data_IF_041145227995
#
_entry.id   IF_041145227995
#
_cell.length_a   1.000
_cell.length_b   1.000
_cell.length_c   1.000
_cell.angle_alpha   90.00
_cell.angle_beta   90.00
_cell.angle_gamma   90.00
#
_symmetry.space_group_name_H-M   'P 1'
#
loop_
_entity.id
_entity.type
_entity.pdbx_description
1 polymer ?
#
# COMPACT_ATOMS: atom_id res chain seq x y z
N UNK A 1 -14.08 -22.65 29.07
CA UNK A 1 -13.71 -21.94 27.81
C UNK A 1 -14.07 -20.50 27.92
N UNK A 2 -12.45 -19.98 27.84
CA UNK A 2 -12.61 -18.59 27.37
C UNK A 2 -13.80 -17.47 26.82
N UNK A 3 -14.13 -16.75 27.66
CA UNK A 3 -15.41 -15.72 26.94
C UNK A 3 -14.25 -14.91 26.35
N UNK A 4 -15.68 -13.78 25.42
CA UNK A 4 -14.52 -12.42 25.14
C UNK A 4 -14.30 -11.32 25.95
N UNK A 5 -15.45 -11.41 27.06
CA UNK A 5 -15.36 -11.01 28.04
C UNK A 5 -14.23 -10.89 28.66
N UNK A 6 -13.23 -11.87 29.10
CA UNK A 6 -12.56 -11.96 29.81
C UNK A 6 -11.17 -11.57 28.47
N UNK A 7 -10.96 -12.67 27.56
CA UNK A 7 -9.84 -11.90 26.69
C UNK A 7 -9.63 -10.43 26.55
N UNK A 8 -11.56 -9.54 26.74
CA UNK A 8 -11.10 -8.48 26.54
C UNK A 8 -10.71 -7.68 27.62
N UNK A 9 -10.80 -8.17 29.16
CA UNK A 9 -10.14 -7.58 29.88
C UNK A 9 -8.51 -7.73 30.10
N UNK A 10 -7.84 -9.14 29.81
CA UNK A 10 -6.69 -9.35 29.42
C UNK A 10 -6.06 -8.48 28.28
N UNK A 11 -6.22 -8.42 27.39
CA UNK A 11 -6.22 -7.25 26.31
C UNK A 11 -6.39 -5.79 26.59
N UNK A 12 -7.01 -5.24 27.98
CA UNK A 12 -6.73 -3.67 27.85
C UNK A 12 -5.29 -4.06 28.71
N UNK A 13 -5.45 -4.76 29.76
CA UNK A 13 -3.92 -4.61 30.72
C UNK A 13 -2.31 -5.17 30.14
N UNK A 14 -2.55 -5.86 28.58
CA UNK A 14 -1.18 -6.34 28.19
C UNK A 14 -1.40 -5.61 26.86
N UNK A 15 -2.42 -4.74 26.31
CA UNK A 15 -1.93 -4.43 25.13
C UNK A 15 -1.99 -2.64 25.24
N UNK A 16 -1.12 -1.55 24.25
CA UNK A 16 -1.26 -0.22 24.81
C UNK A 16 -2.79 0.46 24.11
N UNK A 17 -3.44 0.90 24.96
CA UNK A 17 -4.53 2.21 24.37
C UNK A 17 -4.54 2.25 23.07
N UNK A 18 -3.47 2.63 22.28
CA UNK A 18 -3.34 3.08 20.97
C UNK A 18 -3.55 1.76 19.99
N UNK A 19 -3.62 0.54 20.24
CA UNK A 19 -4.11 -0.37 19.54
C UNK A 19 -6.01 -0.74 19.77
N UNK A 20 -6.68 -0.04 19.12
CA UNK A 20 -8.34 0.02 18.83
C UNK A 20 -8.79 -1.38 18.53
N UNK A 21 -10.03 -1.68 19.10
CA UNK A 21 -10.51 -2.60 18.51
C UNK A 21 -11.91 -1.95 18.12
N UNK A 22 -12.25 -2.66 16.84
CA UNK A 22 -13.86 -2.07 16.53
C UNK A 22 -14.90 -3.12 17.03
N UNK A 23 -14.47 -3.78 17.17
CA UNK A 23 -15.36 -5.04 18.14
C UNK A 23 -14.87 -6.04 19.30
N UNK A 24 -15.49 -5.75 20.53
CA UNK A 24 -14.57 -7.32 21.49
C UNK A 24 -14.95 -8.10 21.47
N UNK A 25 -15.36 -8.83 19.84
CA UNK A 25 -14.95 -10.52 19.38
C UNK A 25 -13.83 -10.70 19.20
N UNK A 26 -12.91 -12.04 19.80
CA UNK A 26 -12.16 -12.66 19.52
C UNK A 26 -12.04 -13.84 18.89
N UNK A 27 -11.50 -14.21 17.59
CA UNK A 27 -11.74 -14.75 16.67
C UNK A 27 -10.78 -16.07 16.96
N UNK A 28 -11.22 -17.60 17.12
CA UNK A 28 -10.89 -18.80 17.16
C UNK A 28 -10.52 -19.12 15.72
N UNK A 29 -11.65 -19.03 15.12
CA UNK A 29 -11.37 -20.14 13.76
C UNK A 29 -12.05 -18.83 12.56
N UNK A 30 -11.51 -19.04 11.37
CA UNK A 30 -12.20 -18.98 10.11
C UNK A 30 -12.15 -19.50 8.85
N UNK A 31 -12.99 -19.61 7.87
CA UNK A 31 -12.97 -20.60 6.67
C UNK A 31 -14.07 -19.33 5.20
N UNK A 32 -13.14 -19.55 4.37
CA UNK A 32 -13.88 -18.61 3.56
C UNK A 32 -14.35 -17.55 3.70
N UNK A 33 -15.56 -17.08 4.14
CA UNK A 33 -15.84 -15.71 4.40
C UNK A 33 -16.92 -15.60 5.77
N UNK A 34 -16.71 -16.34 6.72
CA UNK A 34 -17.13 -16.98 7.81
C UNK A 34 -15.90 -16.95 9.03
N UNK A 35 -15.99 -16.32 9.97
CA UNK A 35 -15.59 -16.17 10.89
C UNK A 35 -16.13 -16.87 12.50
N UNK A 36 -15.90 -17.41 13.77
CA UNK A 36 -16.03 -17.92 14.19
C UNK A 36 -15.40 -17.38 15.62
N UNK A 37 -15.85 -16.69 16.53
CA UNK A 37 -15.16 -16.48 18.09
C UNK A 37 -14.90 -17.27 18.94
N UNK A 38 -14.46 -17.16 19.89
CA UNK A 38 -14.03 -18.25 21.32
C UNK A 38 -15.13 -19.02 21.82
N UNK A 39 -16.51 -17.93 21.81
CA UNK A 39 -17.78 -18.05 22.13
C UNK A 39 -18.54 -19.15 21.45
N UNK A 40 -18.00 -20.01 20.34
CA UNK A 40 -18.37 -20.45 19.01
C UNK A 40 -19.94 -19.61 18.23
N UNK A 41 -19.83 -18.43 18.10
CA UNK A 41 -21.49 -17.62 17.81
C UNK A 41 -20.25 -17.21 15.99
N UNK A 42 -20.62 -17.40 15.19
CA UNK A 42 -20.65 -17.05 13.50
C UNK A 42 -20.61 -15.76 13.25
N UNK A 43 -19.88 -15.22 12.41
CA UNK A 43 -19.66 -14.08 12.09
C UNK A 43 -19.90 -14.31 10.07
N UNK A 44 -20.11 -13.68 9.05
CA UNK A 44 -20.19 -13.12 7.99
C UNK A 44 -18.84 -11.96 8.00
N UNK A 45 -17.34 -12.41 7.77
CA UNK A 45 -16.50 -11.27 7.62
C UNK A 45 -16.75 -10.37 6.17
N UNK A 46 -17.18 -9.17 6.36
CA UNK A 46 -16.80 -8.50 5.52
C UNK A 46 -16.15 -7.33 5.65
N UNK A 47 -14.97 -7.38 6.80
CA UNK A 47 -13.89 -6.43 6.47
C UNK A 47 -12.33 -7.18 6.32
N UNK A 48 -12.92 -8.70 6.34
CA UNK A 48 -11.61 -9.47 5.31
C UNK A 48 -10.56 -8.72 6.16
N UNK A 49 -10.30 -8.65 7.19
CA UNK A 49 -9.14 -8.14 7.51
C UNK A 49 -8.58 -6.67 7.29
N UNK A 50 -9.31 -6.08 6.81
CA UNK A 50 -9.17 -4.82 6.36
C UNK A 50 -8.69 -5.05 4.77
N UNK A 51 -9.43 -5.52 3.91
CA UNK A 51 -8.93 -5.81 2.65
C UNK A 51 -7.70 -6.65 2.36
N UNK A 52 -7.50 -7.74 3.28
CA UNK A 52 -6.50 -9.07 2.80
C UNK A 52 -6.75 -10.07 2.46
N UNK A 53 -8.01 -10.47 2.61
CA UNK A 53 -8.43 -11.76 2.54
C UNK A 53 -9.28 -12.12 0.95
N UNK A 54 -8.76 -11.55 -0.25
CA UNK A 54 -9.44 -11.86 -1.69
C UNK A 54 -9.74 -13.28 -2.27
N UNK A 55 -9.13 -13.82 -1.42
CA UNK A 55 -9.24 -15.36 -1.62
C UNK A 55 -10.47 -16.24 -0.71
N UNK A 56 -10.66 -15.72 0.79
CA UNK A 56 -11.11 -15.73 1.87
C UNK A 56 -10.44 -16.50 2.78
N UNK A 57 -10.70 -16.50 4.32
CA UNK A 57 -9.53 -17.21 5.19
C UNK A 57 -9.64 -18.54 4.93
N UNK A 58 -8.69 -19.17 5.13
CA UNK A 58 -7.51 -20.49 4.94
C UNK A 58 -7.84 -21.12 3.53
N UNK A 59 -7.77 -20.40 2.42
CA UNK A 59 -7.86 -21.25 1.49
C UNK A 59 -7.03 -22.20 1.11
N UNK A 60 -7.35 -23.30 0.31
CA UNK A 60 -6.74 -24.18 0.65
C UNK A 60 -5.48 -25.03 -0.38
N UNK A 61 -5.67 -24.08 -1.75
CA UNK A 61 -4.16 -24.07 -2.19
C UNK A 61 -3.22 -23.19 -1.56
N UNK A 62 -3.39 -21.60 -1.06
CA UNK A 62 -2.54 -21.45 -0.21
C UNK A 62 -2.35 -21.94 1.08
N UNK A 63 -2.85 -22.33 2.15
CA UNK A 63 -2.42 -23.31 2.70
C UNK A 63 -1.87 -24.57 2.73
N UNK A 64 -1.86 -25.14 2.17
CA UNK A 64 -1.13 -26.19 1.58
C UNK A 64 0.28 -25.18 0.86
N UNK A 65 0.29 -24.73 0.60
CA UNK A 65 2.04 -24.13 -0.47
C UNK A 65 2.56 -23.79 0.81
N UNK A 66 1.68 -23.11 1.53
CA UNK A 66 2.65 -22.36 3.05
C UNK A 66 3.25 -23.84 3.94
N UNK A 67 2.50 -24.65 4.12
CA UNK A 67 2.79 -26.04 4.75
C UNK A 67 3.91 -26.40 4.25
N UNK A 68 3.72 -26.89 3.03
CA UNK A 68 4.84 -27.31 2.31
C UNK A 68 6.35 -26.44 2.28
N UNK A 69 6.18 -25.49 1.74
CA UNK A 69 7.34 -24.35 2.00
C UNK A 69 8.37 -24.43 3.57
N UNK A 70 7.11 -24.19 4.35
CA UNK A 70 7.80 -24.42 5.71
C UNK A 70 8.41 -25.95 6.18
N UNK A 71 7.66 -27.04 5.51
CA UNK A 71 8.68 -28.27 5.83
C UNK A 71 10.11 -28.03 4.99
N UNK A 72 10.18 -27.23 4.27
CA UNK A 72 11.91 -27.16 3.23
C UNK A 72 12.36 -25.97 3.99
N UNK A 73 12.01 -24.94 3.96
CA UNK A 73 12.89 -23.72 4.88
C UNK A 73 11.88 -22.65 5.18
N UNK A 74 12.52 -21.64 6.40
CA UNK A 74 11.15 -20.86 7.73
C UNK A 74 12.02 -19.70 6.87
N UNK A 75 13.63 -19.33 6.86
CA UNK A 75 13.86 -18.22 6.58
C UNK A 75 15.38 -18.54 6.03
N UNK A 76 15.62 -17.56 5.17
CA UNK A 76 16.76 -17.40 4.59
C UNK A 76 17.51 -16.03 4.64
N UNK A 77 16.95 -14.39 4.48
CA UNK A 77 17.28 -13.39 4.09
C UNK A 77 18.07 -14.09 3.00
N UNK A 78 17.26 -13.06 2.20
CA UNK A 78 16.96 -13.03 0.66
C UNK A 78 18.58 -12.91 -0.41
N UNK A 79 18.80 -11.24 0.81
CA UNK A 79 20.21 -11.00 0.38
C UNK A 79 21.51 -11.58 0.45
N UNK A 80 21.49 -12.67 1.58
CA UNK A 80 22.37 -13.40 2.13
C UNK A 80 22.49 -14.71 1.09
N UNK A 81 20.92 -15.50 0.94
CA UNK A 81 20.81 -16.79 0.46
C UNK A 81 19.66 -16.43 -0.52
N UNK A 82 19.65 -15.92 -1.62
CA UNK A 82 18.40 -16.02 -2.69
C UNK A 82 17.80 -17.53 -2.70
N UNK A 83 16.39 -17.17 -2.75
CA UNK A 83 15.46 -18.34 -3.09
C UNK A 83 14.38 -18.38 -4.39
N UNK A 84 14.29 -19.41 -4.65
CA UNK A 84 13.55 -19.38 -6.31
C UNK A 84 11.79 -19.03 -6.11
N UNK A 85 11.23 -19.00 -4.16
CA UNK A 85 10.24 -18.65 -4.56
C UNK A 85 10.26 -16.88 -4.68
N UNK A 86 11.11 -16.40 -4.36
CA UNK A 86 10.71 -14.55 -4.46
C UNK A 86 11.55 -14.81 -5.82
N UNK A 87 12.24 -15.73 -6.54
CA UNK A 87 12.42 -14.75 -8.60
C UNK A 87 11.31 -15.18 -8.74
N UNK A 88 10.55 -16.26 -8.97
CA UNK A 88 9.10 -16.58 -9.26
C UNK A 88 8.16 -16.07 -9.02
N UNK A 89 8.17 -15.07 -7.94
CA UNK A 89 7.11 -14.27 -7.32
C UNK A 89 7.53 -12.97 -8.48
N UNK A 90 8.81 -12.55 -7.90
CA UNK A 90 8.51 -11.26 -8.53
C UNK A 90 8.70 -11.28 -10.38
N UNK A 91 9.20 -12.13 -10.88
CA UNK A 91 8.87 -12.29 -12.46
C UNK A 91 7.21 -12.65 -12.99
N UNK A 92 6.03 -13.39 -11.81
CA UNK A 92 4.67 -13.32 -11.76
C UNK A 92 4.59 -11.84 -11.46
N UNK A 93 4.62 -11.29 -10.65
CA UNK A 93 4.25 -9.52 -10.69
C UNK A 93 4.64 -8.81 -11.40
N UNK A 94 6.07 -8.86 -12.01
CA UNK A 94 6.30 -8.21 -13.45
C UNK A 94 5.83 -8.27 -14.44
N UNK A 95 5.45 -9.51 -14.72
CA UNK A 95 4.24 -9.79 -15.79
C UNK A 95 2.72 -8.95 -15.74
N UNK A 96 2.26 -9.19 -14.30
CA UNK A 96 0.67 -8.63 -14.10
C UNK A 96 1.16 -7.00 -14.23
N UNK A 97 1.79 -6.40 -13.68
CA UNK A 97 1.58 -5.33 -13.64
C UNK A 97 1.90 -4.02 -15.16
N UNK A 98 0.74 -3.35 -15.09
CA UNK A 98 0.72 -2.69 -16.42
C UNK A 98 2.02 -1.93 -16.96
N UNK A 99 1.80 -2.01 -18.07
CA UNK A 99 2.92 -0.98 -19.10
C UNK A 99 3.69 -2.69 -19.36
N UNK A 100 4.02 -2.18 -20.83
CA UNK A 100 4.49 -3.15 -21.71
C UNK A 100 6.13 -3.21 -21.50
N UNK A 101 7.23 -2.13 -20.72
CA UNK A 101 8.14 -2.62 -20.09
C UNK A 101 8.75 -3.12 -19.77
N UNK A 102 10.04 -3.52 -19.61
CA UNK A 102 11.18 -4.20 -18.71
C UNK A 102 10.70 -3.58 -16.97
N UNK A 103 10.58 -4.30 -15.93
CA UNK A 103 9.87 -4.22 -14.84
C UNK A 103 10.67 -5.21 -13.48
N UNK A 104 10.72 -4.69 -12.39
CA UNK A 104 11.75 -5.17 -11.44
C UNK A 104 10.41 -5.00 -10.11
N UNK A 105 10.70 -6.38 -9.37
CA UNK A 105 10.15 -5.98 -7.94
C UNK A 105 11.02 -6.24 -7.23
N UNK A 106 11.31 -5.68 -5.75
CA UNK A 106 11.54 -6.07 -4.41
C UNK A 106 10.12 -6.20 -3.41
N UNK A 107 10.65 -7.49 -2.70
CA UNK A 107 9.37 -7.85 -1.29
C UNK A 107 10.09 -7.13 -0.23
N UNK A 108 9.25 -6.94 0.79
CA UNK A 108 9.10 -6.25 1.96
C UNK A 108 7.80 -7.01 2.72
N UNK A 109 7.77 -6.50 4.29
CA UNK A 109 6.98 -7.35 5.03
C UNK A 109 5.54 -6.75 4.95
N UNK A 110 5.67 -5.30 5.36
CA UNK A 110 4.64 -4.55 5.18
C UNK A 110 4.48 -3.46 4.14
N UNK A 111 2.90 -2.92 4.52
CA UNK A 111 2.52 -1.83 3.10
C UNK A 111 3.73 -0.70 3.44
N UNK A 112 3.51 -0.11 4.65
CA UNK A 112 4.19 0.79 5.11
C UNK A 112 5.95 0.80 4.59
N UNK A 113 6.53 -0.61 4.74
CA UNK A 113 7.73 -0.73 4.03
C UNK A 113 8.10 -0.31 2.71
N UNK A 114 6.32 -0.96 1.92
CA UNK A 114 6.55 -0.73 0.54
C UNK A 114 6.69 0.84 0.16
N UNK A 115 5.77 1.77 0.89
CA UNK A 115 5.54 3.26 0.33
C UNK A 115 6.76 3.68 0.15
N UNK A 116 7.18 3.23 1.92
CA UNK A 116 8.70 4.10 2.31
C UNK A 116 10.02 3.85 0.97
N UNK A 117 10.13 2.41 0.46
CA UNK A 117 11.20 2.18 -0.66
C UNK A 117 10.37 2.50 -1.58
N UNK A 118 8.82 3.07 -1.91
CA UNK A 118 8.76 3.32 -3.15
C UNK A 118 9.19 5.40 -3.18
N UNK A 119 9.22 5.82 -2.17
CA UNK A 119 9.81 7.15 -2.30
C UNK A 119 10.82 6.78 -2.22
N UNK A 120 11.88 6.26 -1.38
CA UNK A 120 12.99 6.33 -1.15
C UNK A 120 13.89 6.00 -2.82
N UNK A 121 13.25 5.70 -3.44
CA UNK A 121 13.72 4.43 -5.01
C UNK A 121 13.43 5.60 -5.97
N UNK A 122 11.66 6.59 -5.83
CA UNK A 122 11.85 7.93 -6.72
C UNK A 122 12.82 8.89 -6.52
N UNK A 123 13.06 9.19 -5.02
CA UNK A 123 13.72 10.20 -5.03
C UNK A 123 15.41 9.82 -5.19
N UNK A 124 16.12 8.88 -4.89
CA UNK A 124 17.42 7.81 -5.82
C UNK A 124 17.37 8.23 -7.06
N UNK A 125 16.21 7.61 -7.46
CA UNK A 125 16.13 8.13 -9.32
C UNK A 125 16.03 9.20 -9.84
N UNK A 126 15.41 10.49 -9.03
CA UNK A 126 15.21 11.64 -9.94
C UNK A 126 16.17 12.82 -9.09
N UNK A 127 16.94 12.01 -7.98
CA UNK A 127 17.39 13.20 -7.30
C UNK A 127 16.81 14.43 -6.77
N UNK A 128 15.64 14.05 -6.25
CA UNK A 128 14.66 15.25 -6.18
C UNK A 128 13.83 14.55 -4.79
N UNK A 129 13.73 15.59 -3.67
CA UNK A 129 12.74 15.66 -2.49
C UNK A 129 11.60 15.57 -1.86
N UNK A 130 10.76 16.45 -2.88
CA UNK A 130 9.26 16.38 -2.78
C UNK A 130 8.58 15.51 -3.82
N UNK A 131 7.47 15.12 -1.91
CA UNK A 131 6.50 14.44 -2.57
C UNK A 131 5.34 15.39 -2.43
N UNK A 132 4.25 14.77 -3.61
CA UNK A 132 2.65 15.06 -3.18
C UNK A 132 1.82 14.13 -2.77
N UNK A 133 0.81 14.32 -2.25
CA UNK A 133 0.02 13.09 -1.37
C UNK A 133 -1.60 13.78 -2.07
N UNK A 134 -2.40 13.00 -1.45
CA UNK A 134 -3.61 13.69 -1.35
C UNK A 134 -4.24 13.60 -0.21
N UNK A 135 -5.13 14.45 0.15
CA UNK A 135 -6.25 14.73 1.32
C UNK A 135 -6.63 13.37 1.63
N UNK A 136 -7.29 12.70 2.69
CA UNK A 136 -7.98 11.50 2.60
C UNK A 136 -7.31 10.39 2.44
N UNK A 137 -5.89 10.74 1.79
CA UNK A 137 -5.19 8.93 1.63
C UNK A 137 -4.49 8.59 2.78
N UNK A 138 -4.34 7.58 2.94
CA UNK A 138 -3.89 6.47 3.71
C UNK A 138 -2.73 5.59 3.20
N UNK A 139 -0.90 5.85 3.57
CA UNK A 139 0.04 4.79 2.88
C UNK A 139 1.09 4.48 4.30
N UNK A 140 -0.04 4.35 5.34
CA UNK A 140 0.78 3.30 6.21
C UNK A 140 0.67 4.58 7.94
N UNK A 141 1.48 3.74 8.86
CA UNK A 141 1.99 4.38 10.14
C UNK A 141 3.30 4.83 10.57
N UNK A 142 4.41 4.66 9.67
CA UNK A 142 5.84 4.85 9.99
C UNK A 142 5.61 6.22 9.31
N UNK A 143 7.09 6.98 10.06
CA UNK A 143 6.94 8.52 10.43
C UNK A 143 6.94 9.04 8.49
N UNK A 144 7.50 8.33 7.49
CA UNK A 144 7.49 8.93 6.38
C UNK A 144 5.89 8.71 5.95
N UNK A 145 5.43 7.57 6.09
CA UNK A 145 4.04 7.42 5.54
C UNK A 145 2.82 8.12 6.65
N UNK A 146 2.79 8.81 7.57
CA UNK A 146 1.90 9.51 8.39
C UNK A 146 2.24 10.88 7.86
N UNK A 147 3.58 11.11 7.46
CA UNK A 147 3.99 12.46 6.91
C UNK A 147 2.50 12.55 5.46
N UNK A 148 2.90 11.50 4.69
CA UNK A 148 2.29 11.05 3.63
C UNK A 148 0.54 11.45 3.59
N UNK A 149 -0.11 10.85 4.58
CA UNK A 149 -1.17 10.28 4.81
C UNK A 149 -2.26 11.59 5.16
N UNK A 150 -3.23 11.40 4.60
CA UNK A 150 -3.83 13.09 4.04
C UNK A 150 -4.93 13.09 5.20
N UNK A 151 -4.69 13.22 6.72
CA UNK A 151 -5.78 12.68 7.71
C UNK A 151 -5.11 13.09 9.10
N UNK A 152 -5.43 13.86 10.02
CA UNK A 152 -4.56 14.53 11.07
C UNK A 152 -4.93 13.66 11.74
N UNK A 153 -6.11 13.18 12.42
CA UNK A 153 -6.57 12.15 13.62
C UNK A 153 -6.84 11.06 12.81
N UNK A 154 -6.61 9.65 13.87
CA UNK A 154 -5.81 10.02 14.46
C UNK A 154 -4.08 9.50 13.89
N UNK A 155 -4.00 9.75 13.20
CA UNK A 155 -2.76 9.49 12.49
C UNK A 155 -1.41 10.18 12.95
N UNK A 156 -1.46 11.48 12.37
CA UNK A 156 -0.40 12.69 12.36
C UNK A 156 -0.58 13.24 13.76
N UNK A 157 -1.63 13.24 14.32
CA UNK A 157 -1.65 14.00 15.83
C UNK A 157 -0.78 13.74 16.99
N UNK A 158 0.31 14.21 17.59
CA UNK A 158 1.00 13.92 18.84
C UNK A 158 2.48 13.27 18.38
N UNK A 159 2.51 13.01 16.84
CA UNK A 159 3.37 11.80 16.45
C UNK A 159 4.87 13.08 15.74
N UNK A 160 4.37 14.32 15.65
CA UNK A 160 5.49 15.02 14.54
C UNK A 160 7.39 15.15 15.30
N UNK A 161 7.71 16.11 14.82
CA UNK A 161 7.57 16.56 13.64
C UNK A 161 7.44 15.28 12.32
N UNK A 162 6.40 15.86 11.40
CA UNK A 162 6.67 15.34 10.02
C UNK A 162 8.03 16.38 9.09
N UNK A 163 7.77 14.61 8.19
CA UNK A 163 8.93 14.80 7.19
C UNK A 163 8.87 16.24 6.51
N UNK A 164 9.72 17.14 6.28
CA UNK A 164 9.64 17.98 5.31
C UNK A 164 9.62 17.74 3.83
N UNK A 165 9.37 18.82 2.87
CA UNK A 165 8.36 18.67 1.62
C UNK A 165 7.68 17.74 1.25
N UNK A 166 6.43 17.29 2.39
CA UNK A 166 5.20 16.67 1.67
C UNK A 166 4.10 17.37 1.83
N UNK A 167 3.87 17.62 0.32
CA UNK A 167 2.42 18.16 -0.11
C UNK A 167 1.22 17.48 0.15
N UNK A 168 0.17 17.92 -0.03
CA UNK A 168 -1.58 17.28 0.08
C UNK A 168 -2.38 17.74 -1.07
N UNK A 169 -2.74 17.43 -2.04
CA UNK A 169 -3.97 17.80 -2.91
C UNK A 169 -4.89 17.39 -2.34
N UNK A 170 -6.29 18.21 -2.60
CA UNK A 170 -7.46 17.90 -2.41
C UNK A 170 -7.62 16.74 -3.43
N UNK A 171 -8.08 15.26 -3.03
CA UNK A 171 -8.85 14.54 -3.79
C UNK A 171 -10.04 14.53 -4.16
N UNK A 172 -10.21 14.28 -5.43
CA UNK A 172 -11.62 15.07 -6.18
C UNK A 172 -12.77 13.80 -5.47
N UNK A 173 -14.02 14.51 -4.74
CA UNK A 173 -14.76 13.62 -4.02
C UNK A 173 -16.37 15.01 -4.46
N UNK A 174 -16.94 14.38 -5.61
CA UNK A 174 -18.12 15.45 -6.48
C UNK A 174 -19.39 15.32 -4.93
N UNK A 175 -18.87 14.48 -4.37
CA UNK A 175 -20.58 14.54 -3.09
C UNK A 175 -20.38 15.67 -2.52
N UNK A 176 -18.96 15.82 -1.92
CA UNK A 176 -18.66 17.14 -1.61
C UNK A 176 -18.07 18.93 -1.92
N UNK A 177 -18.36 18.42 -3.27
CA UNK A 177 -18.10 19.43 -4.25
C UNK A 177 -16.53 19.62 -4.78
N UNK A 178 -15.60 18.67 -4.90
CA UNK A 178 -14.24 18.67 -5.06
C UNK A 178 -14.34 18.21 -6.29
N UNK A 179 -14.33 18.71 -7.34
CA UNK A 179 -14.25 18.26 -8.45
C UNK A 179 -12.65 18.17 -8.97
N UNK A 180 -12.00 17.61 -10.05
CA UNK A 180 -10.71 16.86 -10.75
C UNK A 180 -10.19 18.48 -10.93
N UNK A 181 -11.15 19.67 -11.73
CA UNK A 181 -10.45 20.60 -12.13
C UNK A 181 -10.09 21.70 -10.64
N UNK A 182 -10.77 21.41 -9.21
CA UNK A 182 -9.83 21.59 -7.98
C UNK A 182 -8.52 21.16 -7.61
N UNK A 183 -8.69 19.96 -8.12
CA UNK A 183 -7.90 19.21 -7.49
C UNK A 183 -6.57 19.62 -8.84
N UNK A 184 -6.31 20.05 -9.94
CA UNK A 184 -5.60 20.18 -10.80
C UNK A 184 -5.37 22.10 -10.78
N UNK A 185 -6.30 22.63 -10.75
CA UNK A 185 -6.16 23.76 -9.85
C UNK A 185 -4.61 24.16 -9.08
N UNK A 186 -5.24 23.14 -7.84
CA UNK A 186 -4.60 23.39 -6.61
C UNK A 186 -2.77 22.65 -6.76
N UNK A 187 -2.93 21.54 -7.98
CA UNK A 187 -1.61 21.64 -8.62
C UNK A 187 -0.83 22.48 -9.17
N UNK A 188 -1.30 23.18 -9.97
CA UNK A 188 -0.68 24.28 -10.37
C UNK A 188 -0.47 25.72 -9.41
N UNK A 189 -1.26 26.14 -8.26
CA UNK A 189 -1.35 26.48 -7.46
C UNK A 189 0.19 26.40 -6.74
N UNK A 190 0.23 24.76 -6.48
CA UNK A 190 1.30 24.57 -5.72
C UNK A 190 2.97 25.01 -6.33
N UNK A 191 2.31 24.01 -7.64
CA UNK A 191 4.07 24.68 -8.26
C UNK A 191 4.63 26.12 -8.64
N UNK A 192 3.34 26.74 -8.39
CA UNK A 192 3.49 27.98 -8.55
C UNK A 192 4.18 28.68 -7.15
N UNK A 193 3.84 28.42 -5.98
CA UNK A 193 3.73 29.57 -4.69
C UNK A 193 4.73 28.29 -4.13
N UNK A 194 4.61 26.96 -3.76
CA UNK A 194 5.13 25.93 -2.72
C UNK A 194 6.45 25.44 -3.15
N UNK A 195 6.23 24.40 -4.55
CA UNK A 195 7.50 24.00 -4.92
C UNK A 195 7.96 24.04 -6.43
N UNK A 196 9.28 23.97 -6.77
CA UNK A 196 9.12 23.89 -8.06
C UNK A 196 9.33 22.58 -8.46
N UNK A 197 8.78 22.10 -9.76
CA UNK A 197 8.20 20.87 -9.76
C UNK A 197 9.57 20.09 -10.45
N UNK A 198 10.64 20.59 -10.48
CA UNK A 198 12.13 20.31 -10.89
C UNK A 198 12.27 19.43 -9.31
N UNK A 199 11.85 19.67 -8.40
CA UNK A 199 11.94 19.20 -6.91
C UNK A 199 11.26 18.02 -6.56
N UNK A 200 9.96 18.08 -7.69
CA UNK A 200 9.39 17.04 -7.08
C UNK A 200 9.48 15.66 -7.24
N UNK A 201 10.01 14.73 -6.69
CA UNK A 201 10.37 13.22 -7.19
C UNK A 201 8.88 12.82 -7.54
N UNK A 202 8.14 12.35 -6.57
CA UNK A 202 7.15 11.68 -6.40
C UNK A 202 5.63 12.38 -6.65
N UNK A 203 4.58 11.73 -7.16
CA UNK A 203 3.53 12.07 -7.02
C UNK A 203 2.73 10.25 -6.53
N UNK A 204 2.26 10.01 -4.79
CA UNK A 204 1.49 8.67 -5.08
C UNK A 204 -0.10 8.99 -4.60
N UNK A 205 -0.36 8.01 -5.10
CA UNK A 205 -1.88 7.96 -4.96
C UNK A 205 -2.92 6.82 -5.25
N UNK A 206 -3.49 6.71 -4.33
CA UNK A 206 -4.08 5.46 -3.94
C UNK A 206 -5.44 5.46 -5.54
N UNK A 207 -5.58 4.62 -5.87
CA UNK A 207 -6.43 5.06 -7.56
C UNK A 207 -7.73 4.43 -6.67
N UNK A 208 -7.91 4.65 -5.29
CA UNK A 208 -9.45 4.23 -5.28
C UNK A 208 -8.86 4.23 -3.37
N UNK A 209 -9.18 5.33 -2.71
CA UNK A 209 -9.04 5.86 -1.12
C UNK A 209 -9.93 4.99 -0.35
N UNK A 210 -8.50 4.25 0.15
CA UNK A 210 -9.40 3.55 1.13
C UNK A 210 -10.12 3.81 2.52
N UNK A 211 -9.03 4.37 3.01
CA UNK A 211 -9.79 5.01 4.95
C UNK A 211 -10.02 6.17 4.73
N UNK A 212 -10.06 7.31 2.94
CA UNK A 212 -10.60 8.08 3.20
C UNK A 212 -11.89 8.25 2.75
N UNK A 213 -12.18 7.05 2.74
CA UNK A 213 -14.16 6.88 2.55
C UNK A 213 -15.05 6.17 1.14
N UNK A 214 -13.67 5.02 0.46
CA UNK A 214 -13.79 4.53 -0.84
C UNK A 214 -14.09 5.48 -1.71
N UNK A 215 -13.48 6.04 -2.04
CA UNK A 215 -13.59 7.17 -3.58
C UNK A 215 -12.26 6.73 -4.57
N UNK A 216 -13.59 6.45 -5.51
CA UNK A 216 -12.79 6.19 -6.55
C UNK A 216 -12.06 7.23 -7.60
N UNK A 217 -10.86 7.06 -7.53
CA UNK A 217 -9.76 8.61 -8.76
C UNK A 217 -10.82 8.29 -9.93
N UNK A 218 -11.17 9.31 -10.65
CA UNK A 218 -11.57 9.72 -11.75
C UNK A 218 -10.53 9.53 -12.78
N UNK A 219 -10.60 8.42 -13.48
CA UNK A 219 -9.52 8.03 -14.83
C UNK A 219 -9.35 9.51 -15.44
N UNK A 220 -9.96 10.67 -15.80
CA UNK A 220 -9.35 11.76 -16.06
C UNK A 220 -8.27 12.02 -15.02
N UNK A 221 -8.43 12.29 -14.01
CA UNK A 221 -7.46 12.94 -12.87
C UNK A 221 -5.97 12.09 -13.24
N UNK A 222 -6.47 10.27 -13.13
CA UNK A 222 -5.13 9.59 -13.41
C UNK A 222 -4.50 9.99 -14.60
N UNK A 223 -5.05 10.28 -15.69
CA UNK A 223 -4.40 10.87 -17.01
C UNK A 223 -4.17 12.07 -16.93
N UNK A 224 -4.25 12.42 -16.29
CA UNK A 224 -3.77 14.34 -16.18
C UNK A 224 -2.14 14.27 -15.39
N UNK A 225 -2.48 13.90 -14.20
CA UNK A 225 -1.26 13.60 -13.42
C UNK A 225 -0.65 12.68 -14.44
N UNK A 226 -0.52 11.81 -15.04
CA UNK A 226 0.52 10.91 -15.67
C UNK A 226 0.68 12.04 -16.46
N UNK A 227 0.31 12.75 -17.48
CA UNK A 227 0.89 13.57 -18.32
C UNK A 227 1.24 14.85 -17.62
N UNK A 228 1.10 15.14 -16.25
CA UNK A 228 2.34 16.29 -15.63
C UNK A 228 3.48 15.18 -15.11
N UNK A 229 3.25 14.33 -14.76
CA UNK A 229 4.91 13.22 -13.89
C UNK A 229 5.26 13.33 -15.60
N UNK A 230 4.93 13.08 -16.81
CA UNK A 230 5.86 13.08 -17.98
C UNK A 230 6.34 14.23 -18.11
N UNK A 231 5.49 15.38 -18.07
CA UNK A 231 6.08 16.58 -18.66
C UNK A 231 6.93 17.19 -17.71
N UNK A 232 7.20 17.05 -16.29
CA UNK A 232 8.30 17.22 -15.54
C UNK A 232 9.71 16.41 -15.09
N UNK A 233 9.22 15.10 -15.20
CA UNK A 233 9.84 13.70 -14.93
C UNK A 233 9.87 13.58 -13.48
N UNK A 234 8.32 13.50 -12.60
CA UNK A 234 8.15 13.13 -12.05
C UNK A 234 7.63 11.50 -11.78
N UNK A 235 8.19 11.10 -10.71
CA UNK A 235 7.72 9.27 -10.71
C UNK A 235 6.23 9.61 -10.11
N UNK A 236 5.13 9.15 -10.99
CA UNK A 236 4.13 8.31 -10.65
C UNK A 236 3.68 7.12 -9.76
N UNK A 237 3.25 6.99 -8.50
CA UNK A 237 3.22 6.00 -7.91
C UNK A 237 2.09 5.70 -7.44
N UNK A 238 1.44 4.21 -8.00
CA UNK A 238 0.10 4.16 -7.73
C UNK A 238 0.30 3.20 -6.44
N UNK A 239 -0.56 3.30 -5.53
CA UNK A 239 -0.44 2.93 -4.46
C UNK A 239 -1.13 1.69 -4.10
N UNK A 240 -1.67 0.62 -4.68
CA UNK A 240 -2.34 -0.64 -4.73
C UNK A 240 -2.43 -1.67 -3.46
N UNK A 241 -1.68 -1.17 -2.32
CA UNK A 241 -1.97 -1.51 -1.34
C UNK A 241 -3.30 -2.74 -0.74
N UNK A 242 -4.31 -1.77 -1.17
CA UNK A 242 -5.65 -1.72 -1.11
C UNK A 242 -6.47 -1.93 -2.01
N UNK A 243 -6.49 -1.69 -2.92
CA UNK A 243 -7.28 -1.64 -4.67
C UNK A 243 -6.58 -2.54 -5.56
N UNK A 244 -5.66 -3.35 -5.21
CA UNK A 244 -4.68 -3.84 -6.11
C UNK A 244 -5.54 -5.66 -5.92
N UNK A 245 -5.06 -6.60 -6.73
CA UNK A 245 -5.00 -8.24 -6.37
C UNK A 245 -7.11 -8.36 -6.93
N UNK A 246 -7.51 -8.00 -7.87
CA UNK A 246 -8.86 -8.09 -8.39
C UNK A 246 -9.75 -7.13 -7.53
N UNK A 247 -9.56 -6.37 -6.43
CA UNK A 247 -10.30 -5.68 -5.71
C UNK A 247 -11.41 -5.00 -5.90
N UNK A 248 -11.08 -4.78 -7.01
CA UNK A 248 -11.97 -3.72 -8.29
C UNK A 248 -12.20 -4.23 -9.71
N UNK A 249 -12.31 -5.20 -9.48
CA UNK A 249 -12.46 -6.23 -10.86
C UNK A 249 -11.27 -6.33 -11.94
N UNK A 250 -10.47 -5.57 -11.76
CA UNK A 250 -9.11 -5.58 -12.42
C UNK A 250 -7.69 -6.24 -11.31
N UNK A 251 -6.53 -6.21 -12.35
CA UNK A 251 -5.62 -7.09 -11.19
C UNK A 251 -5.09 -5.48 -10.39
N UNK A 252 -4.68 -4.73 -10.64
CA UNK A 252 -4.79 -3.30 -10.69
C UNK A 252 -5.87 -2.69 -11.13
N UNK A 253 -6.33 -1.45 -10.12
CA UNK A 253 -7.14 -0.43 -10.03
C UNK A 253 -6.86 0.52 -11.11
N UNK A 254 -5.96 0.87 -10.77
CA UNK A 254 -5.34 2.21 -11.78
C UNK A 254 -5.34 1.85 -13.41
N UNK A 255 -5.57 0.27 -13.47
CA UNK A 255 -5.63 -0.54 -15.17
C UNK A 255 -7.09 0.35 -15.51
N UNK A 256 -8.20 0.90 -14.55
CA UNK A 256 -9.46 0.86 -15.10
C UNK A 256 -9.27 2.91 -15.94
N UNK A 257 -8.49 3.12 -15.76
CA UNK A 257 -7.54 4.73 -16.15
C UNK A 257 -6.71 4.66 -17.81
N UNK A 258 -6.53 3.53 -17.80
CA UNK A 258 -5.68 2.97 -18.91
C UNK A 258 -4.31 4.26 -18.20
N UNK A 259 -3.98 3.84 -17.61
CA UNK A 259 -2.54 4.64 -17.14
C UNK A 259 -1.00 3.30 -16.87
N UNK A 260 -0.26 3.71 -16.77
CA UNK A 260 0.71 2.92 -16.90
C UNK A 260 1.95 4.16 -15.55
N UNK A 261 1.66 3.70 -14.36
CA UNK A 261 2.60 4.03 -13.44
C UNK A 261 3.60 3.69 -13.61
N UNK A 262 4.79 4.71 -12.73
CA UNK A 262 6.22 4.68 -12.76
C UNK A 262 6.44 2.87 -12.00
N UNK A 263 5.63 3.68 -10.54
CA UNK A 263 6.18 2.22 -9.54
C UNK A 263 4.38 1.82 -9.44
N UNK A 264 4.38 0.67 -8.15
CA UNK A 264 2.96 0.36 -7.47
C UNK A 264 3.66 -0.45 -6.57
N UNK A 265 2.92 0.04 -5.25
CA UNK A 265 3.27 -0.48 -3.81
C UNK A 265 1.75 -1.18 -3.62
N UNK A 266 2.08 -2.21 -3.05
CA UNK A 266 1.56 -4.10 -3.14
C UNK A 266 1.35 -4.33 -1.94
N UNK A 267 0.18 -4.87 -1.00
CA UNK A 267 0.59 -5.53 -0.30
C UNK A 267 -0.93 -6.39 0.31
N UNK A 268 -1.57 -6.37 1.57
CA UNK A 268 -2.60 -7.16 1.78
C UNK A 268 -2.71 -8.22 1.01
N UNK A 269 -3.88 -8.06 0.08
CA UNK A 269 -4.08 -9.38 -0.63
C UNK A 269 -3.01 -10.49 -1.72
N UNK A 270 -1.74 -9.62 -1.64
CA UNK A 270 -0.70 -10.42 -2.65
C UNK A 270 -0.52 -12.09 -2.12
N UNK A 271 -0.61 -12.04 -0.48
CA UNK A 271 -0.33 -13.36 0.28
C UNK A 271 -0.91 -14.19 0.86
N UNK A 272 -2.80 -13.59 0.70
CA UNK A 272 -4.16 -14.28 1.06
C UNK A 272 -3.63 -14.47 2.40
N UNK A 273 -3.17 -13.53 3.39
CA UNK A 273 -3.61 -13.21 4.74
C UNK A 273 -2.11 -13.46 5.52
N UNK A 274 -0.76 -13.85 5.40
CA UNK A 274 0.72 -13.48 5.42
C UNK A 274 1.10 -12.80 5.36
N UNK A 275 2.04 -12.14 6.47
CA UNK A 275 2.64 -10.50 6.00
C UNK A 275 3.31 -10.30 4.74
N UNK A 276 3.45 -9.82 3.91
CA UNK A 276 3.79 -9.59 2.46
C UNK A 276 3.88 -7.95 1.66
N UNK A 277 4.58 -7.57 1.14
CA UNK A 277 4.65 -6.31 0.43
C UNK A 277 5.54 -6.38 -0.81
N UNK A 278 5.26 -5.73 -1.53
CA UNK A 278 6.14 -5.40 -2.78
C UNK A 278 6.09 -3.64 -3.44
N UNK A 279 7.08 -3.64 -4.05
CA UNK A 279 7.14 -2.55 -4.65
C UNK A 279 7.27 -2.87 -6.06
N UNK A 280 6.87 -2.76 -7.30
CA UNK A 280 6.99 -3.23 -8.68
C UNK A 280 6.92 -2.09 -9.27
N UNK A 281 8.19 -2.16 -10.87
CA UNK A 281 7.83 -0.92 -10.96
C UNK A 281 9.04 -0.54 -12.85
N UNK A 282 8.93 0.46 -13.27
CA UNK A 282 9.94 0.43 -14.21
C UNK A 282 11.12 -0.17 -14.08
N UNK A 283 12.43 -1.10 -14.63
CA UNK A 283 13.52 -1.24 -14.61
C UNK A 283 14.46 -0.42 -13.92
N UNK A 284 14.41 0.65 -14.77
CA UNK A 284 15.36 1.82 -15.34
C UNK A 284 15.22 2.72 -13.43
N UNK A 285 14.03 2.67 -13.06
CA UNK A 285 13.86 3.35 -12.26
C UNK A 285 14.39 2.35 -10.76
N UNK A 286 13.98 1.31 -10.73
CA UNK A 286 13.89 0.40 -9.65
C UNK A 286 15.21 -0.30 -9.23
N UNK A 287 16.37 -0.20 -10.58
CA UNK A 287 17.48 -0.23 -10.33
C UNK A 287 18.91 0.82 -10.60
N UNK A 288 18.16 2.29 -10.08
CA UNK A 288 18.84 3.37 -9.70
C UNK A 288 19.25 3.08 -8.19
N UNK A 289 18.66 2.83 -7.33
CA UNK A 289 19.71 2.30 -5.95
C UNK A 289 20.80 1.59 -5.94
N UNK A 290 21.99 1.90 -5.90
CA UNK A 290 23.13 0.59 -6.39
C UNK A 290 22.73 -0.50 -5.14
N UNK A 291 23.75 -1.52 -5.41
CA UNK A 291 23.68 -2.56 -4.51
C UNK A 291 23.91 -2.31 -2.63
N UNK A 292 22.84 -2.89 -1.98
CA UNK A 292 22.66 -2.47 -0.63
C UNK A 292 21.76 -1.21 -0.37
N UNK A 293 21.37 -0.50 -1.18
CA UNK A 293 20.20 0.18 -1.17
C UNK A 293 19.14 -0.07 -0.91
N UNK A 294 18.48 -1.12 -1.08
CA UNK A 294 16.91 -1.50 -1.11
C UNK A 294 17.56 -3.55 -0.08
N UNK A 295 16.62 -3.16 0.63
CA UNK A 295 16.63 -4.87 1.09
C UNK A 295 15.86 -4.50 2.65
N UNK A 296 16.34 -5.90 3.39
CA UNK A 296 16.03 -6.09 5.16
C UNK A 296 15.93 -7.31 5.24
N UNK A 297 16.11 -7.57 6.92
CA UNK A 297 16.44 -9.43 6.87
C UNK A 297 15.15 -9.84 6.66
N UNK A 298 14.15 -9.49 6.54
CA UNK A 298 12.68 -9.97 6.35
C UNK A 298 12.36 -9.68 4.86
N UNK A 299 13.01 -8.77 4.32
CA UNK A 299 12.59 -8.62 2.89
C UNK A 299 12.18 -9.66 1.64
N UNK A 300 10.63 -9.92 1.85
CA UNK A 300 10.62 -11.43 0.96
C UNK A 300 10.35 -12.43 1.49
#
# INVERSE_FOLDING_TARGET
>A
LTTNAELHARRQQAVPRGVTNSLAVYAERAANAELWDVEGRRYIDFASGISVLNTGHVHPKVSAAIAAQLAKLTHSCFQVTPTESYVALAEALNALAPGAGPKKTIFLTTGAEAVENAIKIARFHTRRSAVISFSGGFHGRTLACISLTGKVQPYKAGFGPMLPEIYHLPFPMPYHGITVEDTLAALEQLFKADVDPARVAAIIIEPVLGEGGFYAAPPELLRRLRSVCDAHGIVLIADEIQSGFGRTGRMFAIEHAGVEPDLITIAKSVAGGVPLSAVTGKAEIMDAPGPGGLGGTFAG
#
